data_IF_745755829801
#
_entry.id   IF_745755829801
#
_cell.length_a   1.000
_cell.length_b   1.000
_cell.length_c   1.000
_cell.angle_alpha   90.00
_cell.angle_beta   90.00
_cell.angle_gamma   90.00
#
_symmetry.space_group_name_H-M   'P 1'
#
loop_
_entity.id
_entity.type
_entity.pdbx_description
1 polymer ?
#
# COMPACT_ATOMS: atom_id res chain seq x y z
N UNK A 1 32.93 -24.43 43.17
CA UNK A 1 32.75 -25.63 41.72
C UNK A 1 32.02 -24.56 40.59
N UNK A 2 32.81 -24.38 39.57
CA UNK A 2 32.44 -23.47 38.53
C UNK A 2 32.17 -24.16 37.23
N UNK A 3 31.24 -24.40 36.36
CA UNK A 3 30.79 -25.05 36.04
C UNK A 3 31.25 -24.30 33.92
N UNK A 4 31.74 -24.98 33.01
CA UNK A 4 32.18 -24.25 31.71
C UNK A 4 31.17 -23.66 31.30
N UNK A 5 31.27 -22.83 30.57
CA UNK A 5 30.22 -22.57 29.35
C UNK A 5 30.52 -22.78 28.29
N UNK A 6 29.72 -23.81 27.41
CA UNK A 6 30.27 -23.98 26.10
C UNK A 6 29.80 -23.44 25.25
N UNK A 7 30.62 -22.36 24.68
CA UNK A 7 30.01 -21.35 23.58
C UNK A 7 30.21 -22.30 21.97
N UNK A 8 29.23 -23.05 21.51
CA UNK A 8 28.83 -23.37 20.17
C UNK A 8 28.78 -22.29 19.27
N UNK A 9 30.27 -22.18 18.52
CA UNK A 9 30.38 -21.37 17.07
C UNK A 9 29.51 -22.06 16.05
N UNK A 10 28.46 -22.01 15.37
CA UNK A 10 27.63 -22.46 14.19
C UNK A 10 28.22 -21.52 12.85
N UNK A 11 29.22 -21.64 12.56
CA UNK A 11 29.65 -21.12 10.55
C UNK A 11 29.24 -21.79 10.04
N UNK A 12 28.53 -22.44 9.49
CA UNK A 12 28.21 -23.02 8.58
C UNK A 12 27.89 -22.04 7.13
N UNK A 13 28.04 -23.18 6.17
CA UNK A 13 28.15 -22.23 4.99
C UNK A 13 27.01 -21.96 3.92
N UNK A 14 25.85 -21.10 4.36
CA UNK A 14 24.89 -20.14 3.47
C UNK A 14 25.74 -19.46 2.56
N UNK A 15 26.55 -19.15 2.14
CA UNK A 15 27.20 -18.27 1.26
C UNK A 15 27.69 -18.71 0.10
N UNK A 16 28.24 -20.37 -0.04
CA UNK A 16 28.31 -21.42 -0.79
C UNK A 16 27.47 -21.49 -1.58
N UNK A 17 26.39 -22.38 -1.19
CA UNK A 17 24.93 -22.70 -2.62
C UNK A 17 24.45 -21.14 -3.24
N UNK A 18 24.53 -19.93 -2.64
CA UNK A 18 23.53 -18.85 -3.44
C UNK A 18 25.06 -18.78 -4.74
N UNK A 19 26.58 -18.95 -4.54
CA UNK A 19 27.26 -18.44 -6.00
C UNK A 19 26.69 -19.62 -6.26
N UNK A 20 26.97 -21.45 -6.02
CA UNK A 20 27.06 -21.92 -7.29
C UNK A 20 25.84 -21.79 -8.65
N UNK A 21 24.39 -21.05 -7.64
CA UNK A 21 23.24 -21.04 -8.15
C UNK A 21 22.93 -20.02 -9.34
N UNK A 22 24.36 -19.05 -8.80
CA UNK A 22 24.74 -17.69 -9.90
C UNK A 22 25.44 -18.29 -10.98
N UNK A 23 26.66 -19.31 -10.58
CA UNK A 23 27.28 -19.60 -11.65
C UNK A 23 26.82 -20.72 -12.76
N UNK A 24 25.58 -21.49 -12.42
CA UNK A 24 24.88 -22.92 -13.02
C UNK A 24 24.07 -21.65 -14.46
N UNK A 25 23.64 -20.75 -13.67
CA UNK A 25 22.64 -19.99 -15.16
C UNK A 25 23.20 -19.32 -16.10
N UNK A 26 24.55 -18.90 -16.03
CA UNK A 26 25.57 -18.26 -16.64
C UNK A 26 26.20 -18.95 -17.38
N UNK A 27 26.46 -20.72 -17.09
CA UNK A 27 26.83 -21.55 -17.87
C UNK A 27 25.76 -21.80 -18.68
N UNK A 28 24.48 -22.34 -18.41
CA UNK A 28 23.51 -22.65 -19.79
C UNK A 28 23.52 -21.58 -20.80
N UNK A 29 23.40 -20.46 -20.12
CA UNK A 29 22.97 -19.07 -21.57
C UNK A 29 24.77 -18.95 -22.32
N UNK A 30 26.08 -19.43 -21.68
CA UNK A 30 27.11 -19.32 -22.97
C UNK A 30 27.06 -20.75 -23.57
N UNK A 31 26.42 -21.95 -23.48
CA UNK A 31 26.42 -23.00 -23.63
C UNK A 31 25.49 -22.77 -25.59
N UNK A 32 24.22 -22.30 -24.95
CA UNK A 32 23.21 -22.15 -25.58
C UNK A 32 23.59 -21.36 -26.79
N UNK A 33 24.24 -20.23 -26.70
CA UNK A 33 25.00 -19.31 -27.40
C UNK A 33 25.64 -19.90 -28.35
N UNK A 34 26.72 -20.52 -27.71
CA UNK A 34 28.10 -21.21 -28.57
C UNK A 34 27.47 -22.27 -29.20
N UNK A 35 26.51 -22.86 -28.98
CA UNK A 35 25.64 -24.30 -29.87
C UNK A 35 25.29 -23.62 -31.45
N UNK A 36 24.47 -22.27 -30.95
CA UNK A 36 23.73 -21.71 -32.17
C UNK A 36 24.71 -21.27 -33.07
N UNK A 37 25.91 -20.88 -32.56
CA UNK A 37 27.17 -20.05 -33.71
C UNK A 37 27.85 -20.85 -34.34
N UNK A 38 28.34 -22.24 -33.57
CA UNK A 38 28.87 -23.31 -33.91
C UNK A 38 27.79 -23.97 -35.41
N UNK A 39 26.26 -23.84 -35.05
CA UNK A 39 25.44 -24.36 -36.43
C UNK A 39 25.71 -23.38 -37.52
N UNK A 40 25.60 -22.17 -37.36
CA UNK A 40 25.35 -21.34 -38.76
C UNK A 40 26.88 -21.15 -39.08
N UNK A 41 28.05 -22.01 -38.90
CA UNK A 41 29.31 -22.19 -39.44
C UNK A 41 29.69 -23.45 -40.69
N UNK A 42 28.83 -24.44 -40.09
CA UNK A 42 28.08 -25.63 -41.03
C UNK A 42 27.07 -25.83 -42.03
N UNK A 43 26.44 -25.09 -42.04
CA UNK A 43 25.14 -24.78 -42.86
C UNK A 43 25.95 -23.74 -44.11
N UNK A 44 26.75 -22.90 -44.01
CA UNK A 44 27.70 -22.82 -45.33
C UNK A 44 27.91 -23.65 -46.06
N UNK A 45 28.07 -24.65 -45.98
CA UNK A 45 29.48 -25.77 -46.36
C UNK A 45 28.67 -26.71 -47.24
N UNK A 46 27.51 -26.43 -47.80
CA UNK A 46 26.95 -27.81 -48.92
C UNK A 46 25.79 -27.06 -49.39
N UNK A 47 26.50 -26.45 -50.85
CA UNK A 47 25.37 -26.20 -51.94
C UNK A 47 24.73 -27.08 -52.81
N UNK A 48 23.40 -27.82 -52.17
CA UNK A 48 22.81 -28.54 -52.56
C UNK A 48 21.24 -28.01 -52.35
N UNK A 49 20.61 -28.06 -53.39
CA UNK A 49 19.63 -26.83 -53.60
C UNK A 49 18.53 -27.23 -53.00
N UNK A 50 18.34 -27.50 -51.85
CA UNK A 50 17.16 -28.05 -50.89
C UNK A 50 16.54 -26.58 -50.32
N UNK A 51 15.55 -26.02 -50.97
CA UNK A 51 14.68 -24.45 -50.73
C UNK A 51 14.50 -24.75 -48.84
N UNK A 52 15.00 -24.65 -47.98
CA UNK A 52 14.73 -24.28 -46.59
C UNK A 52 13.76 -23.49 -46.48
N UNK A 53 12.85 -23.55 -46.19
CA UNK A 53 11.95 -22.85 -45.96
C UNK A 53 12.08 -21.84 -44.92
N UNK A 54 12.13 -20.19 -44.75
CA UNK A 54 12.57 -19.36 -44.09
C UNK A 54 12.63 -19.87 -42.55
N UNK A 55 13.26 -20.47 -42.00
CA UNK A 55 13.41 -20.98 -40.78
C UNK A 55 14.21 -19.47 -39.76
N UNK A 56 14.27 -18.38 -40.15
CA UNK A 56 14.88 -17.12 -39.53
C UNK A 56 13.88 -16.65 -39.16
N UNK A 57 12.59 -16.87 -39.47
CA UNK A 57 10.88 -15.86 -39.27
C UNK A 57 10.51 -16.14 -38.07
N UNK A 58 10.81 -17.61 -37.95
CA UNK A 58 9.52 -18.80 -37.18
C UNK A 58 9.73 -18.33 -35.52
N UNK A 59 11.52 -18.44 -35.40
CA UNK A 59 11.76 -18.14 -34.04
C UNK A 59 11.66 -16.98 -33.25
N UNK A 60 11.92 -16.05 -33.73
CA UNK A 60 11.90 -14.84 -33.11
C UNK A 60 10.41 -14.58 -33.04
N UNK A 61 9.79 -14.81 -33.85
CA UNK A 61 7.64 -14.64 -33.36
C UNK A 61 7.18 -15.56 -32.23
N UNK A 62 8.22 -16.46 -32.86
CA UNK A 62 7.52 -17.73 -31.25
C UNK A 62 8.36 -17.24 -29.50
N UNK A 63 9.56 -16.26 -30.05
CA UNK A 63 9.92 -16.11 -28.89
C UNK A 63 9.07 -15.08 -28.54
N UNK A 64 8.67 -13.92 -28.95
CA UNK A 64 7.55 -12.80 -29.18
C UNK A 64 6.54 -13.03 -28.45
N UNK A 65 5.64 -14.22 -28.93
CA UNK A 65 4.65 -14.14 -28.42
C UNK A 65 4.66 -15.10 -27.06
N UNK A 66 5.96 -15.89 -26.71
CA UNK A 66 5.98 -16.08 -25.37
C UNK A 66 6.24 -15.32 -23.91
N UNK A 67 6.92 -14.37 -24.59
CA UNK A 67 7.25 -12.88 -24.28
C UNK A 67 6.39 -12.15 -23.52
N UNK A 68 5.28 -12.24 -24.68
CA UNK A 68 3.85 -11.25 -24.39
C UNK A 68 2.99 -12.62 -23.80
N UNK A 69 3.16 -13.29 -23.43
CA UNK A 69 1.73 -14.53 -22.56
C UNK A 69 2.46 -14.62 -21.42
N UNK A 70 4.36 -14.71 -21.22
CA UNK A 70 5.04 -14.52 -19.83
C UNK A 70 4.37 -13.20 -18.94
N UNK A 71 4.81 -11.65 -20.22
CA UNK A 71 4.54 -10.35 -19.29
C UNK A 71 2.79 -10.59 -18.72
N UNK A 72 1.71 -11.02 -19.92
CA UNK A 72 0.32 -11.42 -19.12
C UNK A 72 0.42 -12.00 -17.99
N UNK A 73 0.68 -13.35 -17.72
CA UNK A 73 0.58 -14.13 -16.77
C UNK A 73 1.07 -13.40 -15.42
N UNK A 74 1.81 -12.57 -15.25
CA UNK A 74 2.79 -12.11 -14.80
C UNK A 74 1.54 -10.27 -14.37
N UNK A 75 1.27 -9.96 -15.28
CA UNK A 75 0.14 -8.89 -14.82
C UNK A 75 -0.87 -9.59 -14.19
N UNK A 76 -1.22 -10.46 -14.73
CA UNK A 76 -2.79 -11.28 -14.11
C UNK A 76 -2.13 -11.52 -12.88
N UNK A 77 -1.07 -12.23 -12.40
CA UNK A 77 -0.86 -12.72 -11.02
C UNK A 77 -0.43 -11.69 -9.90
N UNK A 78 0.19 -10.16 -10.70
CA UNK A 78 0.75 -9.23 -9.52
C UNK A 78 -0.86 -8.45 -9.41
N UNK A 79 -2.39 -8.66 -10.15
CA UNK A 79 -3.25 -7.99 -10.14
C UNK A 79 -3.58 -8.64 -8.84
N UNK A 80 -3.66 -10.35 -9.31
CA UNK A 80 -4.38 -11.35 -8.31
C UNK A 80 -3.49 -11.00 -6.78
N UNK A 81 -2.21 -10.53 -6.84
CA UNK A 81 -1.64 -10.41 -5.35
C UNK A 81 -2.57 -8.96 -4.86
N UNK A 82 -2.51 -7.64 -5.37
CA UNK A 82 -2.88 -6.86 -4.54
C UNK A 82 -4.45 -7.51 -4.54
N UNK A 83 -5.35 -8.18 -5.06
CA UNK A 83 -6.66 -8.29 -4.23
C UNK A 83 -6.73 -9.02 -3.50
N UNK A 84 -5.54 -9.82 -3.03
CA UNK A 84 -5.49 -10.99 -1.99
C UNK A 84 -4.80 -9.83 -0.88
N UNK A 85 -4.07 -9.16 -1.21
CA UNK A 85 -3.21 -8.42 0.16
C UNK A 85 -4.73 -7.40 0.52
N UNK A 86 -5.45 -6.50 -0.51
CA UNK A 86 -6.49 -5.41 -0.12
C UNK A 86 -7.52 -6.97 0.95
N UNK A 87 -8.17 -8.10 0.32
CA UNK A 87 -8.96 -8.76 1.12
C UNK A 87 -8.55 -8.94 2.34
N UNK A 88 -7.30 -9.41 2.55
CA UNK A 88 -6.38 -9.75 3.94
C UNK A 88 -6.92 -9.21 5.14
N UNK A 89 -6.14 -7.63 4.53
CA UNK A 89 -5.98 -6.33 5.22
C UNK A 89 -7.57 -6.03 5.68
N UNK A 90 -8.85 -6.16 4.85
CA UNK A 90 -10.27 -5.63 5.08
C UNK A 90 -10.71 -6.67 6.13
N UNK A 91 -10.58 -8.07 6.02
CA UNK A 91 -10.68 -9.20 7.06
C UNK A 91 -9.92 -8.88 7.85
N UNK A 92 -8.82 -8.74 8.24
CA UNK A 92 -7.96 -8.22 9.47
C UNK A 92 -8.52 -7.09 10.62
N UNK A 93 -8.60 -5.72 9.65
CA UNK A 93 -8.74 -4.95 10.26
C UNK A 93 -10.92 -5.41 10.92
N UNK A 94 -11.23 -6.28 9.73
CA UNK A 94 -12.91 -6.29 10.65
C UNK A 94 -12.93 -7.21 11.90
N UNK A 95 -11.84 -8.22 11.99
CA UNK A 95 -11.71 -8.49 13.24
C UNK A 95 -10.97 -7.84 14.32
N UNK A 96 -9.60 -7.31 14.00
CA UNK A 96 -9.10 -6.79 14.74
C UNK A 96 -10.17 -5.19 15.53
N UNK A 97 -11.54 -4.78 15.13
CA UNK A 97 -12.20 -3.85 15.50
C UNK A 97 -13.38 -4.39 15.51
N UNK A 98 -14.02 -5.36 15.14
CA UNK A 98 -14.91 -5.90 15.64
C UNK A 98 -16.45 -5.72 14.69
N UNK A 99 -16.14 -5.35 13.62
CA UNK A 99 -17.32 -4.47 12.95
C UNK A 99 -16.97 -5.08 11.69
N UNK A 100 -18.66 -5.20 10.78
CA UNK A 100 -18.67 -5.67 9.66
C UNK A 100 -17.52 -5.70 8.62
N UNK A 101 -17.77 -6.58 7.58
CA UNK A 101 -16.48 -6.91 6.77
C UNK A 101 -16.86 -5.62 5.72
N UNK A 102 -17.82 -5.39 5.28
CA UNK A 102 -18.39 -4.13 4.18
C UNK A 102 -18.26 -2.67 5.06
N UNK A 103 -17.82 -2.43 6.16
CA UNK A 103 -17.61 -1.18 6.72
C UNK A 103 -16.15 -1.04 6.56
N UNK A 104 -15.64 -2.17 6.93
CA UNK A 104 -13.61 -2.65 7.02
C UNK A 104 -13.18 -2.31 5.11
N UNK A 105 -14.10 -2.43 4.19
CA UNK A 105 -13.88 -2.48 2.76
C UNK A 105 -14.09 -0.87 2.63
N UNK A 106 -15.49 -0.19 2.71
CA UNK A 106 -15.48 0.68 2.97
C UNK A 106 -14.32 2.01 3.41
N UNK A 107 -13.61 1.21 4.32
CA UNK A 107 -13.26 2.35 5.32
C UNK A 107 -11.55 2.41 4.45
N UNK A 108 -11.53 0.75 4.18
CA UNK A 108 -10.16 0.65 3.72
C UNK A 108 -9.69 1.53 1.89
N UNK A 109 -10.97 1.09 1.85
CA UNK A 109 -11.07 1.62 -0.09
C UNK A 109 -11.18 2.94 -0.04
N UNK A 110 -11.90 3.92 0.62
CA UNK A 110 -12.22 5.29 0.68
C UNK A 110 -11.00 6.10 1.59
N UNK A 111 -10.49 5.76 2.25
CA UNK A 111 -9.17 5.78 2.73
C UNK A 111 -7.70 6.35 1.70
N UNK A 112 -7.63 4.95 0.93
CA UNK A 112 -7.08 4.61 0.19
C UNK A 112 -7.05 5.65 -1.11
N UNK A 113 -8.14 5.70 -1.61
CA UNK A 113 -8.62 6.92 -2.57
C UNK A 113 -8.50 8.54 -1.92
N UNK A 114 -8.36 8.59 -1.02
CA UNK A 114 -8.35 10.01 -0.06
C UNK A 114 -7.07 9.92 -0.04
N UNK A 115 -6.17 9.45 -0.37
CA UNK A 115 -4.60 9.20 -0.10
C UNK A 115 -3.70 9.01 1.53
N UNK A 116 -5.36 8.95 2.28
CA UNK A 116 -4.93 8.28 3.60
C UNK A 116 -4.42 6.91 3.69
N UNK A 117 -3.41 6.76 4.57
CA UNK A 117 -2.96 5.40 4.80
C UNK A 117 -4.48 4.91 5.57
N UNK A 118 -4.54 3.15 5.16
CA UNK A 118 -5.80 3.00 5.92
C UNK A 118 -5.60 2.30 7.43
N UNK A 119 -4.69 2.41 7.67
CA UNK A 119 -4.65 2.16 9.00
C UNK A 119 -4.69 3.58 9.88
N UNK A 120 -4.56 4.18 9.32
CA UNK A 120 -4.55 6.07 10.11
C UNK A 120 -6.22 6.03 10.02
N UNK A 121 -6.57 5.50 9.06
CA UNK A 121 -8.24 5.97 8.50
C UNK A 121 -9.02 5.09 9.88
N UNK A 122 -8.90 3.88 9.95
CA UNK A 122 -9.08 2.66 11.05
C UNK A 122 -9.12 3.58 12.18
N UNK A 123 -7.96 4.14 12.83
CA UNK A 123 -7.57 4.69 14.35
C UNK A 123 -8.29 5.90 14.25
N UNK A 124 -8.46 6.78 13.32
CA UNK A 124 -9.38 8.18 13.11
C UNK A 124 -11.16 7.74 13.48
N UNK A 125 -11.30 6.73 12.90
CA UNK A 125 -12.83 6.13 12.51
C UNK A 125 -13.20 5.93 13.88
N UNK A 126 -12.10 4.74 14.75
CA UNK A 126 -12.27 4.26 16.07
C UNK A 126 -12.23 5.36 17.50
N UNK A 127 -11.29 6.65 17.06
CA UNK A 127 -11.61 7.47 18.20
C UNK A 127 -12.60 8.56 18.24
N UNK A 128 -13.14 8.86 16.73
CA UNK A 128 -13.97 9.54 16.80
C UNK A 128 -15.48 9.06 16.87
N UNK A 129 -15.98 8.05 17.13
CA UNK A 129 -17.43 7.36 16.58
C UNK A 129 -17.19 6.26 17.30
N UNK A 130 -16.18 5.52 17.76
CA UNK A 130 -16.05 3.95 17.98
C UNK A 130 -17.60 3.12 16.65
N UNK A 131 -16.74 3.48 15.58
CA UNK A 131 -17.77 3.04 14.34
C UNK A 131 -19.25 2.89 14.37
N UNK A 132 -19.59 4.39 14.76
CA UNK A 132 -20.84 4.58 14.64
C UNK A 132 -21.37 5.42 14.24
N UNK A 133 -22.21 5.41 13.22
CA UNK A 133 -23.19 5.97 11.61
C UNK A 133 -23.75 7.22 12.39
N UNK A 134 -24.37 7.03 14.05
CA UNK A 134 -25.50 7.95 14.05
C UNK A 134 -24.53 8.69 15.02
N UNK A 135 -23.35 8.60 15.40
CA UNK A 135 -22.37 9.21 16.75
C UNK A 135 -22.87 10.63 16.29
N UNK A 136 -22.64 11.71 17.34
CA UNK A 136 -22.99 13.13 17.11
C UNK A 136 -22.50 13.89 18.86
N UNK A 137 -21.58 14.78 17.98
CA UNK A 137 -20.71 15.62 19.34
C UNK A 137 -21.49 17.16 20.13
N UNK A 138 -21.41 17.27 21.39
CA UNK A 138 -21.71 18.55 21.53
C UNK A 138 -21.87 19.58 20.84
N UNK A 139 -20.73 19.60 20.18
CA UNK A 139 -19.86 20.42 18.95
C UNK A 139 -20.95 20.42 17.90
N UNK A 140 -21.34 19.51 17.27
CA UNK A 140 -22.11 19.47 16.11
C UNK A 140 -21.77 18.51 15.28
N UNK A 141 -20.56 17.76 15.40
CA UNK A 141 -19.87 16.88 14.55
C UNK A 141 -20.75 15.35 14.94
N UNK A 142 -20.56 14.60 13.08
CA UNK A 142 -21.61 13.61 12.70
C UNK A 142 -20.95 12.44 12.14
N UNK A 143 -21.61 11.38 12.13
CA UNK A 143 -21.26 10.31 12.33
C UNK A 143 -19.53 9.89 11.89
N UNK A 144 -18.99 9.07 11.13
CA UNK A 144 -18.18 7.79 11.43
C UNK A 144 -16.97 9.02 11.91
N UNK A 145 -16.29 10.16 11.19
CA UNK A 145 -15.50 10.84 10.91
C UNK A 145 -15.24 11.84 11.69
N UNK A 146 -16.65 12.10 12.28
CA UNK A 146 -17.12 13.21 13.54
C UNK A 146 -16.97 14.85 12.71
N UNK A 147 -17.02 14.63 11.42
CA UNK A 147 -16.89 15.81 10.65
C UNK A 147 -17.89 17.34 10.84
N UNK A 148 -17.55 17.92 11.28
CA UNK A 148 -18.75 19.10 11.03
C UNK A 148 -19.16 19.83 10.05
N UNK A 149 -20.67 19.79 9.90
CA UNK A 149 -21.41 20.07 8.51
C UNK A 149 -20.78 21.28 8.28
N UNK A 150 -20.39 22.29 8.93
CA UNK A 150 -19.45 23.39 7.97
C UNK A 150 -18.44 23.35 7.29
N UNK A 151 -17.27 22.21 8.13
CA UNK A 151 -16.15 21.54 7.08
C UNK A 151 -17.09 20.99 6.01
N UNK A 152 -17.87 20.12 5.92
CA UNK A 152 -18.36 19.03 5.42
C UNK A 152 -18.91 20.24 3.47
N UNK A 153 -19.56 21.05 4.21
CA UNK A 153 -20.15 21.82 3.29
C UNK A 153 -18.60 22.71 1.96
N UNK A 154 -17.70 22.86 2.86
CA UNK A 154 -16.69 23.06 2.00
C UNK A 154 -16.28 22.48 1.16
N UNK A 155 -16.53 20.84 0.88
CA UNK A 155 -16.24 19.63 -0.19
C UNK A 155 -17.19 19.55 -0.60
N UNK A 156 -18.45 19.41 0.13
CA UNK A 156 -19.70 19.28 -0.45
C UNK A 156 -21.11 19.92 -0.22
N UNK A 157 -20.99 21.08 -1.12
CA UNK A 157 -21.88 22.22 -0.79
C UNK A 157 -23.50 21.53 -0.90
N UNK A 158 -24.22 22.52 0.32
CA UNK A 158 -25.49 21.79 0.55
C UNK A 158 -25.50 20.56 1.52
N UNK A 159 -24.63 19.63 1.95
CA UNK A 159 -24.65 19.00 2.34
C UNK A 159 -25.38 19.31 3.99
N UNK A 160 -26.24 18.35 4.45
CA UNK A 160 -26.44 18.35 5.62
C UNK A 160 -26.08 17.02 6.65
N UNK A 161 -26.58 17.14 7.61
CA UNK A 161 -25.90 16.67 9.41
C UNK A 161 -26.60 15.13 8.85
N UNK A 162 -27.97 15.12 8.55
CA UNK A 162 -28.53 13.43 7.99
C UNK A 162 -27.83 13.05 6.96
N UNK A 163 -27.50 13.26 5.65
CA UNK A 163 -26.62 12.87 4.51
C UNK A 163 -25.51 12.51 5.43
N UNK A 164 -24.70 13.46 5.97
CA UNK A 164 -23.40 12.71 6.70
C UNK A 164 -23.73 11.54 7.61
N UNK A 165 -24.91 11.30 8.32
CA UNK A 165 -25.02 10.36 8.94
C UNK A 165 -25.68 8.89 8.40
N UNK A 166 -26.17 9.47 7.17
CA UNK A 166 -26.84 8.00 6.50
C UNK A 166 -26.20 7.63 5.30
N UNK A 167 -25.36 8.56 4.92
CA UNK A 167 -24.24 8.10 3.91
C UNK A 167 -22.83 7.94 4.54
N UNK A 168 -22.37 6.54 4.34
CA UNK A 168 -21.38 6.00 4.94
C UNK A 168 -20.08 6.79 3.89
N UNK A 169 -20.14 6.11 2.61
CA UNK A 169 -19.34 7.11 2.04
C UNK A 169 -18.70 8.59 1.98
N UNK A 170 -19.92 9.35 1.98
CA UNK A 170 -19.89 10.88 2.30
C UNK A 170 -19.39 10.85 3.00
N UNK A 171 -19.58 10.58 4.20
CA UNK A 171 -19.07 11.07 5.61
C UNK A 171 -17.45 10.37 5.69
N UNK A 172 -17.12 9.40 5.05
CA UNK A 172 -15.87 8.55 4.99
C UNK A 172 -14.82 9.69 4.29
N UNK A 173 -15.45 9.51 3.08
CA UNK A 173 -14.69 10.40 1.94
C UNK A 173 -14.26 12.09 2.60
N UNK A 174 -15.58 12.45 2.86
CA UNK A 174 -15.52 13.81 3.47
C UNK A 174 -14.10 14.26 4.57
N UNK A 175 -14.04 13.37 5.81
CA UNK A 175 -13.66 12.89 6.60
C UNK A 175 -12.02 12.97 6.22
N UNK A 176 -11.96 11.84 5.62
CA UNK A 176 -10.09 11.15 4.93
C UNK A 176 -9.50 12.87 4.37
N UNK A 177 -10.46 13.26 2.84
CA UNK A 177 -9.91 13.91 2.43
C UNK A 177 -9.92 15.59 3.32
N UNK A 178 -10.45 16.05 4.45
CA UNK A 178 -10.20 16.82 5.16
C UNK A 178 -8.95 16.71 5.71
N UNK A 179 -8.33 15.16 6.30
CA UNK A 179 -7.52 14.83 6.86
C UNK A 179 -6.10 14.94 6.09
N UNK A 180 -6.41 14.34 4.63
CA UNK A 180 -5.30 14.71 3.62
C UNK A 180 -4.84 16.07 3.37
N UNK A 181 -5.77 17.14 3.28
CA UNK A 181 -5.64 18.40 3.08
C UNK A 181 -5.37 19.22 4.51
N UNK A 182 -5.46 18.65 6.01
CA UNK A 182 -4.42 18.82 7.05
C UNK A 182 -3.22 18.54 6.69
N UNK A 183 -2.81 17.16 6.64
CA UNK A 183 -1.37 16.17 6.15
C UNK A 183 -0.93 17.33 5.40
N UNK A 184 -1.15 17.77 4.37
CA UNK A 184 -0.40 18.24 3.52
C UNK A 184 0.04 19.90 4.21
N UNK A 185 -1.45 20.38 4.58
CA UNK A 185 -0.76 21.95 5.98
C UNK A 185 0.49 21.56 6.73
N UNK A 186 0.83 20.87 7.07
CA UNK A 186 1.27 20.27 7.93
C UNK A 186 2.60 19.09 7.71
N UNK A 187 2.81 19.81 6.35
CA UNK A 187 4.29 19.19 5.91
C UNK A 187 4.08 17.56 6.04
N UNK A 188 2.85 16.64 6.24
CA UNK A 188 2.89 15.35 6.68
C UNK A 188 3.29 15.00 7.84
N UNK A 189 3.24 15.92 8.67
CA UNK A 189 3.07 15.50 10.08
C UNK A 189 1.95 14.94 11.00
N UNK A 190 2.03 13.45 11.61
CA UNK A 190 0.99 13.33 11.45
C UNK A 190 0.13 13.44 13.00
N UNK A 191 1.10 13.94 13.99
CA UNK A 191 0.70 14.60 15.19
C UNK A 191 0.11 15.94 14.78
N UNK A 192 0.65 16.97 14.21
CA UNK A 192 0.03 18.05 14.04
C UNK A 192 -1.15 17.95 13.29
N UNK A 193 -1.30 17.32 12.03
CA UNK A 193 -2.63 17.45 10.81
C UNK A 193 -3.52 16.60 11.91
N UNK A 194 -3.87 15.72 13.12
CA UNK A 194 -4.59 15.07 14.06
C UNK A 194 -4.83 16.20 15.00
N UNK A 195 -4.06 17.56 15.38
CA UNK A 195 -4.48 18.07 16.47
C UNK A 195 -5.07 19.25 15.42
N UNK A 196 -4.61 19.41 14.38
CA UNK A 196 -5.50 20.24 13.68
C UNK A 196 -7.23 19.88 13.15
N UNK A 197 -7.42 18.91 13.05
CA UNK A 197 -8.45 17.44 12.72
C UNK A 197 -9.34 18.15 14.03
N UNK A 198 -8.83 17.79 14.84
CA UNK A 198 -9.67 17.80 16.54
C UNK A 198 -10.16 18.91 17.02
N UNK A 199 -9.29 20.03 16.52
CA UNK A 199 -8.88 21.50 17.18
C UNK A 199 -9.12 22.66 16.72
N UNK A 200 -9.01 22.12 14.76
CA UNK A 200 -9.35 22.92 13.90
C UNK A 200 -8.21 23.94 13.58
N UNK A 201 -7.77 23.65 12.39
CA UNK A 201 -6.46 24.08 11.60
C UNK A 201 -5.90 25.93 12.29
N UNK A 202 -6.53 26.33 12.67
CA UNK A 202 -6.59 27.99 12.19
C UNK A 202 -5.99 28.28 13.98
N UNK A 203 -6.57 27.32 15.15
CA UNK A 203 -6.47 26.99 16.35
C UNK A 203 -4.76 27.01 16.22
N UNK A 204 -4.54 25.78 15.89
CA UNK A 204 -3.16 24.81 15.70
C UNK A 204 -1.94 25.67 15.12
N UNK A 205 -2.49 26.37 13.94
CA UNK A 205 -1.33 27.03 13.26
C UNK A 205 -1.01 28.43 14.50
N UNK A 206 -2.49 28.71 15.25
CA UNK A 206 -1.89 30.14 15.88
C UNK A 206 -1.19 29.85 17.30
N UNK A 207 -1.32 28.85 17.50
CA UNK A 207 -0.57 28.21 18.81
C UNK A 207 0.78 28.51 18.46
N UNK A 208 0.93 27.27 17.57
CA UNK A 208 2.44 27.10 16.84
C UNK A 208 2.82 28.72 16.76
N UNK A 209 2.44 29.81 16.17
CA UNK A 209 3.58 30.79 15.94
C UNK A 209 3.33 31.75 16.88
N UNK A 210 2.75 31.32 17.51
CA UNK A 210 3.29 32.21 19.40
C UNK A 210 3.73 31.32 20.16
N UNK A 211 4.77 30.62 19.94
CA UNK A 211 5.73 29.50 20.45
C UNK A 211 5.30 28.44 20.93
N UNK A 212 3.79 28.09 21.09
CA UNK A 212 3.12 27.26 22.39
C UNK A 212 3.02 25.99 21.54
N UNK A 213 2.34 24.99 22.22
CA UNK A 213 2.34 23.50 21.87
C UNK A 213 0.87 23.81 22.09
N UNK A 214 0.89 22.67 20.87
CA UNK A 214 -0.70 22.26 20.34
C UNK A 214 -1.65 21.26 21.19
N UNK A 215 -0.56 20.72 21.94
CA UNK A 215 -1.04 19.16 22.20
C UNK A 215 -2.07 19.16 22.98
N UNK A 216 -3.08 17.84 22.90
CA UNK A 216 -3.86 18.05 23.90
C UNK A 216 -4.29 16.41 24.35
N UNK A 217 -3.25 15.58 23.54
CA UNK A 217 -3.09 14.07 24.23
C UNK A 217 -4.57 13.37 22.62
N UNK A 218 -4.90 14.00 21.92
CA UNK A 218 -6.32 13.36 20.49
C UNK A 218 -5.25 12.71 19.53
N UNK A 219 -3.99 13.42 19.45
CA UNK A 219 -3.28 12.57 18.39
C UNK A 219 -2.78 11.46 18.66
N UNK A 220 -1.94 11.56 19.90
CA UNK A 220 -1.39 10.28 20.62
C UNK A 220 -2.25 9.25 20.68
N UNK A 221 -3.56 9.32 21.32
CA UNK A 221 -4.90 8.38 21.34
C UNK A 221 -5.33 7.62 19.61
N UNK A 222 -4.87 8.25 19.04
CA UNK A 222 -5.30 8.36 17.34
C UNK A 222 -4.11 7.42 16.93
N UNK A 223 -2.90 7.76 17.54
CA UNK A 223 -1.67 6.82 16.90
C UNK A 223 -0.85 5.52 17.89
N UNK A 224 -2.06 5.88 18.88
CA UNK A 224 -1.23 4.41 19.81
C UNK A 224 -1.62 3.13 19.41
N UNK A 225 -2.21 3.05 18.16
CA UNK A 225 -2.78 1.70 17.53
C UNK A 225 -2.29 1.75 16.11
N UNK A 226 -1.91 3.15 15.57
CA UNK A 226 -1.08 3.00 13.98
C UNK A 226 0.12 2.77 14.29
N UNK A 227 0.78 1.65 13.42
CA UNK A 227 1.91 1.74 12.94
C UNK A 227 2.24 2.04 11.33
N UNK A 228 3.43 3.56 11.21
CA UNK A 228 3.26 3.69 9.96
C UNK A 228 3.57 2.49 8.95
N UNK A 229 3.55 2.66 7.59
CA UNK A 229 3.93 1.68 6.97
C UNK A 229 5.71 1.73 6.95
N UNK A 230 6.20 0.57 6.57
CA UNK A 230 7.96 0.94 6.34
C UNK A 230 7.86 1.19 4.98
N UNK A 231 9.17 2.33 4.84
CA UNK A 231 9.58 2.57 3.73
C UNK A 231 9.72 1.63 2.76
N UNK A 232 9.47 0.57 2.58
CA UNK A 232 9.64 -0.53 1.71
C UNK A 232 8.42 -1.34 1.73
N UNK A 233 7.07 -0.65 2.23
CA UNK A 233 6.05 -0.96 1.84
C UNK A 233 5.39 -0.57 0.30
N UNK A 234 3.97 -0.96 -0.20
CA UNK A 234 3.60 -0.15 -1.52
C UNK A 234 3.71 1.36 -1.19
N UNK A 235 4.49 1.48 -2.52
CA UNK A 235 4.46 3.66 -2.67
C UNK A 235 2.84 4.10 -3.06
N UNK A 236 2.09 4.33 -1.52
CA UNK A 236 1.09 5.14 -2.49
C UNK A 236 0.80 6.61 -3.06
N UNK A 237 2.13 6.92 -3.59
CA UNK A 237 1.86 8.08 -3.74
C UNK A 237 1.96 8.28 -5.17
#
# INVERSE_FOLDING_TARGET
MKRPTDKYNDTGPRTVRMLLLRGGLLLVTAAVVGTLAGWTKRVRATDAGLKVPDATIIVPRRIGGLADQLASANGERDLLKIQLDRANAIMANSAKYQIPADLAASIYDIALSEGIDPALGFQLVKIESDFRPSARSSMGAVGYTQVQVATARFYQPGVTAHDLMTSRELNLRIGFRFLNDLLTRFNRDNHLALLAYNRGPAKVSGILARGGDPTNGYSDAVLDGYSAPSASGPNWR
#
